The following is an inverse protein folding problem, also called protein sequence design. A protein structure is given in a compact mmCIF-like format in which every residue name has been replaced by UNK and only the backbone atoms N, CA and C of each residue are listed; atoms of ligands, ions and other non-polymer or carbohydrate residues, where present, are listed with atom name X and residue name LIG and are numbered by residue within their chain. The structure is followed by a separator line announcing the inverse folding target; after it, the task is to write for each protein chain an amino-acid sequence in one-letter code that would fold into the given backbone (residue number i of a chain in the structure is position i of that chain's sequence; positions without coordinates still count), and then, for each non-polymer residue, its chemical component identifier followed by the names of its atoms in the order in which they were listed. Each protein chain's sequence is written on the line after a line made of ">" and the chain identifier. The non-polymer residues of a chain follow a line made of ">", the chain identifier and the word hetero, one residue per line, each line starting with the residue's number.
data_IF_381543412827
#
_entry.id   IF_381543412827
#
_cell.length_a   1.000
_cell.length_b   1.000
_cell.length_c   1.000
_cell.angle_alpha   90.00
_cell.angle_beta   90.00
_cell.angle_gamma   90.00
#
_symmetry.space_group_name_H-M   'P 1'
#
loop_
_entity.id
_entity.type
_entity.pdbx_description
1 polymer ?
#
# COMPACT_ATOMS: atom_id res chain seq x y z
N UNK A 1 -20.99 -17.75 -11.65
CA UNK A 1 -19.16 -17.89 -11.37
C UNK A 1 -19.41 -17.31 -10.09
N UNK A 2 -18.96 -17.36 -9.12
CA UNK A 2 -18.46 -16.93 -8.13
C UNK A 2 -17.31 -15.66 -7.93
N UNK A 3 -17.68 -14.45 -7.02
CA UNK A 3 -17.16 -13.14 -7.13
C UNK A 3 -15.63 -13.72 -6.50
N UNK A 4 -14.45 -12.68 -7.72
CA UNK A 4 -13.38 -13.33 -7.30
C UNK A 4 -12.95 -13.02 -5.73
N UNK A 5 -12.26 -13.45 -5.04
CA UNK A 5 -11.61 -13.56 -3.50
C UNK A 5 -10.67 -11.98 -3.00
N UNK A 6 -10.58 -12.00 -4.23
CA UNK A 6 -9.72 -9.80 -4.32
C UNK A 6 -10.28 -9.12 -5.43
N UNK A 7 -10.22 -7.91 -5.27
CA UNK A 7 -10.70 -7.06 -6.39
C UNK A 7 -9.65 -5.67 -6.00
N UNK A 8 -8.83 -5.34 -6.32
CA UNK A 8 -7.47 -4.47 -6.52
C UNK A 8 -7.62 -3.24 -7.74
N UNK A 9 -8.30 -3.48 -8.42
CA UNK A 9 -8.54 -2.03 -9.85
C UNK A 9 -10.08 -1.46 -9.91
N UNK A 10 -10.41 -0.47 -10.62
CA UNK A 10 -11.37 -0.08 -10.80
C UNK A 10 -11.86 -0.83 -12.19
N UNK A 11 -13.03 -1.48 -12.25
CA UNK A 11 -14.10 -2.50 -13.10
C UNK A 11 -14.52 -1.54 -14.13
N UNK A 12 -14.82 -0.27 -14.09
CA UNK A 12 -15.62 0.15 -15.19
C UNK A 12 -14.31 1.32 -15.95
N UNK A 13 -13.88 0.41 -17.15
CA UNK A 13 -12.79 1.70 -18.01
C UNK A 13 -12.95 2.92 -17.95
N UNK A 14 -14.42 3.97 -18.35
CA UNK A 14 -14.70 4.97 -18.46
C UNK A 14 -14.84 5.63 -17.32
N UNK A 15 -15.38 5.10 -16.30
CA UNK A 15 -14.77 5.72 -14.94
C UNK A 15 -13.22 5.85 -14.56
N UNK A 16 -12.53 4.97 -14.82
CA UNK A 16 -11.27 4.68 -14.88
C UNK A 16 -10.50 6.31 -15.32
N UNK A 17 -10.68 6.17 -17.00
CA UNK A 17 -9.87 7.01 -17.75
C UNK A 17 -10.98 8.50 -16.96
N UNK A 18 -11.75 8.38 -17.03
CA UNK A 18 -12.12 9.68 -15.98
C UNK A 18 -11.80 9.90 -14.82
N UNK A 19 -11.57 8.98 -13.90
CA UNK A 19 -10.52 9.28 -12.45
C UNK A 19 -9.02 9.79 -12.71
N UNK A 20 -8.57 9.35 -13.97
CA UNK A 20 -7.09 9.00 -14.28
C UNK A 20 -6.94 10.87 -14.94
N UNK A 21 -8.05 11.03 -15.88
CA UNK A 21 -8.03 12.62 -16.07
C UNK A 21 -8.39 13.57 -14.87
N UNK A 22 -8.81 13.13 -13.87
CA UNK A 22 -8.98 14.16 -12.70
C UNK A 22 -7.86 14.24 -11.59
N UNK A 23 -7.23 13.11 -11.15
CA UNK A 23 -6.28 12.44 -10.41
C UNK A 23 -4.96 13.13 -11.37
N UNK A 24 -4.45 13.97 -11.87
CA UNK A 24 -3.01 14.07 -12.43
C UNK A 24 -2.50 15.59 -11.20
N UNK A 25 -3.23 16.05 -10.76
CA UNK A 25 -2.59 16.61 -9.51
C UNK A 25 -2.18 16.00 -8.54
N UNK A 26 -2.84 14.59 -7.98
CA UNK A 26 -2.47 13.99 -7.01
C UNK A 26 -1.36 13.17 -7.60
N UNK A 27 -1.28 12.42 -8.95
CA UNK A 27 0.30 12.24 -8.78
C UNK A 27 1.26 12.85 -8.89
N UNK A 28 1.42 13.73 -9.88
CA UNK A 28 2.13 15.00 -9.16
C UNK A 28 2.30 15.71 -8.02
N UNK A 29 1.76 15.12 -6.97
CA UNK A 29 2.03 15.62 -5.37
C UNK A 29 2.39 14.36 -4.81
N UNK A 30 2.26 12.85 -5.36
CA UNK A 30 3.01 11.91 -4.76
C UNK A 30 4.87 12.10 -5.36
N UNK A 31 4.83 12.45 -6.61
CA UNK A 31 5.56 12.23 -6.95
C UNK A 31 6.83 13.28 -6.61
N UNK A 32 6.42 14.63 -6.14
CA UNK A 32 7.61 15.72 -5.75
C UNK A 32 7.34 15.13 -4.01
N UNK A 33 6.48 14.67 -3.17
CA UNK A 33 6.88 14.21 -1.95
C UNK A 33 8.03 12.85 -2.04
N UNK A 34 8.68 12.66 -3.02
CA UNK A 34 9.16 11.14 -2.61
C UNK A 34 8.55 10.06 -2.37
N UNK A 35 7.16 9.81 -2.76
CA UNK A 35 6.09 8.97 -2.51
C UNK A 35 5.63 9.12 -0.65
N UNK A 36 6.28 10.02 0.07
CA UNK A 36 5.07 10.16 1.48
C UNK A 36 3.91 9.65 1.00
N UNK A 37 3.29 10.25 0.26
CA UNK A 37 1.80 10.33 -0.27
C UNK A 37 2.04 8.58 -1.34
N UNK A 38 0.77 8.12 -0.94
CA UNK A 38 0.53 6.97 -1.98
C UNK A 38 -1.07 6.92 -2.31
N UNK A 39 -0.78 6.38 -3.70
CA UNK A 39 -2.35 5.74 -4.25
C UNK A 39 -2.44 4.57 -4.21
N UNK A 40 -3.38 3.86 -3.49
CA UNK A 40 -3.57 2.42 -3.75
C UNK A 40 -5.28 2.18 -4.33
N UNK A 41 -4.97 1.01 -5.27
CA UNK A 41 -6.59 0.69 -6.05
C UNK A 41 -7.14 0.04 -4.73
N UNK A 42 -8.50 -0.46 -4.67
CA UNK A 42 -8.95 -1.46 -3.43
C UNK A 42 -10.39 -1.63 -4.88
N UNK A 43 -11.44 -2.48 -3.89
CA UNK A 43 -12.53 -2.63 -4.63
C UNK A 43 -13.95 -1.26 -5.64
N UNK A 44 -12.97 -0.89 -6.64
CA UNK A 44 -13.65 -0.04 -7.52
C UNK A 44 -13.73 1.44 -6.56
N UNK A 45 -12.55 1.46 -5.74
CA UNK A 45 -12.28 3.20 -5.53
C UNK A 45 -10.42 2.72 -4.62
N UNK A 46 -10.25 4.16 -4.91
CA UNK A 46 -9.28 4.57 -4.33
C UNK A 46 -8.73 5.29 -2.97
N UNK A 47 -7.42 4.75 -2.15
CA UNK A 47 -7.29 5.09 -1.00
C UNK A 47 -6.02 5.97 -1.29
N UNK A 48 -6.41 7.07 -0.89
CA UNK A 48 -5.33 8.29 -0.66
C UNK A 48 -4.33 7.49 0.83
N UNK A 49 -3.05 7.85 0.51
CA UNK A 49 -2.09 7.12 1.90
C UNK A 49 -1.35 8.76 2.29
N UNK A 50 -0.98 8.94 3.16
CA UNK A 50 0.24 9.78 3.83
C UNK A 50 1.15 9.34 4.69
N UNK A 51 2.27 8.63 4.49
CA UNK A 51 3.16 8.15 5.53
C UNK A 51 1.93 6.39 6.09
N UNK A 52 1.95 6.24 5.29
CA UNK A 52 1.16 4.55 5.54
C UNK A 52 -0.17 4.72 5.80
N UNK A 53 -0.66 6.39 6.41
CA UNK A 53 -2.10 6.61 7.23
C UNK A 53 -3.10 6.96 5.69
N UNK A 54 -4.28 5.39 6.14
CA UNK A 54 -5.01 6.46 4.96
C UNK A 54 -5.85 7.84 5.43
N UNK A 55 -6.11 8.56 4.85
CA UNK A 55 -6.13 10.05 4.65
C UNK A 55 -7.08 10.47 3.62
N UNK A 56 -7.81 9.44 2.93
CA UNK A 56 -9.36 9.69 2.19
C UNK A 56 -9.54 8.22 1.20
N UNK A 57 -10.26 7.91 1.17
CA UNK A 57 -11.08 6.72 0.54
C UNK A 57 -11.84 7.84 -0.58
N UNK A 58 -11.67 7.65 -1.93
CA UNK A 58 -11.82 8.44 -2.91
C UNK A 58 -12.69 7.14 -3.74
N UNK A 59 -14.51 7.53 -3.97
CA UNK A 59 -14.89 6.67 -4.74
C UNK A 59 -15.82 7.78 -5.46
N UNK A 60 -15.53 7.30 -7.16
CA UNK A 60 -16.55 7.59 -7.73
C UNK A 60 -17.55 7.30 -8.40
N UNK A 61 -18.48 7.69 -8.13
CA UNK A 61 -20.18 7.31 -8.53
C UNK A 61 -20.66 7.90 -10.12
N UNK A 62 -21.09 6.96 -10.44
CA UNK A 62 -21.66 6.69 -12.00
C UNK A 62 -23.61 6.22 -11.77
N UNK A 63 -24.60 7.32 -12.02
CA UNK A 63 -23.90 7.85 -13.38
C UNK A 63 -24.33 9.71 -12.85
N UNK A 64 -24.04 9.77 -11.78
CA UNK A 64 -24.29 11.35 -11.32
C UNK A 64 -22.73 11.89 -11.57
N UNK A 65 -21.46 11.64 -11.82
CA UNK A 65 -20.32 11.67 -12.26
C UNK A 65 -19.35 13.09 -10.89
N UNK A 66 -19.94 12.38 -9.73
CA UNK A 66 -19.20 12.94 -8.89
C UNK A 66 -18.22 12.26 -7.62
N UNK A 67 -17.59 12.33 -6.76
CA UNK A 67 -17.02 11.47 -5.68
C UNK A 67 -17.29 11.69 -4.52
N UNK A 68 -17.63 10.21 -4.01
CA UNK A 68 -17.51 10.25 -2.76
C UNK A 68 -16.26 10.08 -2.30
N UNK A 69 -15.63 11.43 -1.05
CA UNK A 69 -14.96 11.38 -0.41
C UNK A 69 -14.75 10.94 0.95
N UNK A 70 -14.08 10.18 1.82
CA UNK A 70 -14.57 9.55 3.21
C UNK A 70 -13.33 9.85 3.85
N UNK A 71 -13.27 10.84 4.79
CA UNK A 71 -11.65 11.39 5.44
C UNK A 71 -12.18 11.09 7.15
N UNK A 72 -10.79 10.63 7.78
CA UNK A 72 -11.17 10.14 9.11
C UNK A 72 -11.54 11.96 9.97
N UNK A 73 -12.51 12.33 10.57
CA UNK A 73 -13.06 13.42 10.93
C UNK A 73 -11.83 13.95 11.80
N UNK A 74 -11.03 13.48 12.37
CA UNK A 74 -9.24 13.83 13.28
C UNK A 74 -8.52 15.04 12.31
N UNK A 75 -8.38 14.19 11.04
CA UNK A 75 -7.38 14.50 9.75
C UNK A 75 -8.52 16.02 8.96
N UNK A 76 -9.34 16.27 9.27
CA UNK A 76 -10.33 17.31 8.67
C UNK A 76 -10.04 18.47 9.50
N UNK A 77 -9.69 19.64 8.83
CA UNK A 77 -9.42 20.85 9.65
C UNK A 77 -11.01 21.85 9.42
N UNK A 78 -11.28 21.81 10.83
CA UNK A 78 -12.98 22.99 10.54
C UNK A 78 -13.14 23.73 9.18
N UNK A 79 -12.03 24.51 8.62
CA UNK A 79 -12.32 25.35 7.58
C UNK A 79 -13.07 24.17 6.45
N UNK A 80 -12.09 23.29 6.41
CA UNK A 80 -12.64 22.39 5.29
C UNK A 80 -14.21 21.71 5.59
N UNK A 81 -14.65 21.76 6.15
CA UNK A 81 -15.69 21.24 6.91
C UNK A 81 -17.03 22.31 6.18
N UNK A 82 -16.58 23.44 6.92
CA UNK A 82 -17.64 24.84 6.79
C UNK A 82 -17.58 24.61 4.81
N UNK A 83 -16.36 24.34 4.35
CA UNK A 83 -16.16 24.93 2.79
C UNK A 83 -17.24 23.31 2.05
N UNK A 84 -16.93 22.66 2.26
CA UNK A 84 -17.28 21.24 1.05
C UNK A 84 -18.73 20.87 2.44
N UNK A 85 -19.45 21.45 3.23
CA UNK A 85 -20.23 20.58 4.05
C UNK A 85 -20.74 19.06 4.31
N UNK A 86 -19.84 18.62 4.81
CA UNK A 86 -19.59 17.04 4.83
C UNK A 86 -20.30 16.34 5.81
N UNK A 87 -21.11 15.30 5.20
CA UNK A 87 -21.92 14.42 6.23
C UNK A 87 -21.37 14.25 6.77
N UNK A 88 -21.41 13.85 8.61
CA UNK A 88 -20.24 13.36 9.90
C UNK A 88 -21.42 11.96 9.85
N UNK A 89 -20.40 10.44 9.61
CA UNK A 89 -20.85 9.50 9.85
C UNK A 89 -19.74 8.66 10.37
N UNK A 90 -20.47 7.95 11.41
CA UNK A 90 -19.47 7.72 12.79
C UNK A 90 -18.44 8.37 13.20
N UNK A 91 -16.47 8.19 12.84
CA UNK A 91 -15.99 9.03 13.12
C UNK A 91 -15.40 9.86 11.68
N UNK A 92 -16.05 9.60 10.38
CA UNK A 92 -15.87 9.76 9.28
C UNK A 92 -16.32 11.28 8.65
N UNK A 93 -15.79 11.70 8.03
CA UNK A 93 -16.45 13.07 7.30
C UNK A 93 -16.61 12.86 5.68
N UNK A 94 -18.10 12.34 4.90
CA UNK A 94 -18.31 11.91 3.63
C UNK A 94 -18.58 13.53 2.96
N UNK A 95 -17.81 13.71 2.14
CA UNK A 95 -17.96 14.98 1.07
C UNK A 95 -18.57 13.77 0.02
N UNK A 96 -19.50 14.73 -0.96
CA UNK A 96 -20.05 14.56 -1.80
C UNK A 96 -20.26 15.80 -3.00
N UNK A 97 -19.12 16.04 -4.08
CA UNK A 97 -18.62 16.70 -4.62
C UNK A 97 -18.16 16.50 -5.87
N UNK A 98 -18.78 17.35 -7.04
CA UNK A 98 -18.19 17.29 -8.24
C UNK A 98 -16.99 16.93 -8.51
N UNK A 99 -16.57 16.72 -9.83
CA UNK A 99 -15.07 16.35 -10.46
C UNK A 99 -14.16 17.66 -10.18
N UNK A 100 -15.12 18.84 -10.73
CA UNK A 100 -14.16 19.81 -10.75
C UNK A 100 -13.33 20.01 -8.89
N UNK A 101 -14.14 20.05 -7.74
CA UNK A 101 -13.90 20.14 -6.96
C UNK A 101 -13.16 18.97 -5.94
N UNK A 102 -12.89 17.90 -6.69
CA UNK A 102 -11.51 16.56 -6.03
C UNK A 102 -10.21 17.71 -5.49
N UNK A 103 -9.97 18.15 -6.60
CA UNK A 103 -8.24 19.30 -6.82
C UNK A 103 -8.80 20.44 -5.55
N UNK A 104 -9.60 21.20 -5.20
CA UNK A 104 -9.47 21.79 -4.89
C UNK A 104 -9.64 21.45 -2.97
N UNK A 105 -10.69 19.89 -2.62
CA UNK A 105 -10.22 19.57 -1.52
C UNK A 105 -9.15 18.90 -1.21
N UNK A 106 -8.69 18.01 -2.46
CA UNK A 106 -7.03 17.95 -1.54
C UNK A 106 -6.31 18.40 -2.30
N UNK A 107 -6.40 20.12 -2.00
CA UNK A 107 -5.44 21.15 -2.83
C UNK A 107 -3.94 20.92 -1.31
N UNK A 108 -2.68 21.66 -2.37
CA UNK A 108 -1.79 21.29 -1.05
C UNK A 108 -2.28 21.73 -0.09
N UNK A 109 -2.62 22.88 0.40
CA UNK A 109 -3.17 23.42 1.40
C UNK A 109 -3.71 22.27 2.68
N UNK A 110 -4.63 22.14 1.76
CA UNK A 110 -5.36 21.48 2.86
C UNK A 110 -4.72 19.70 3.22
N UNK A 111 -3.87 19.20 2.13
CA UNK A 111 -3.40 17.96 1.97
C UNK A 111 -2.04 18.25 2.90
N UNK A 112 -1.00 19.39 3.39
CA UNK A 112 -0.23 19.85 4.46
C UNK A 112 -1.16 19.65 5.58
N UNK A 113 -2.22 20.01 5.87
CA UNK A 113 -3.16 20.15 7.04
C UNK A 113 -3.39 18.57 7.79
N UNK A 114 -3.68 17.69 6.66
CA UNK A 114 -4.01 16.55 6.92
C UNK A 114 -2.62 15.68 7.37
N UNK A 115 -1.76 15.92 6.66
CA UNK A 115 -0.23 15.79 6.77
C UNK A 115 0.05 15.79 8.17
N UNK A 116 -0.02 17.05 8.72
CA UNK A 116 0.28 17.81 10.02
C UNK A 116 -0.51 16.78 11.12
N UNK A 117 -2.01 16.41 11.24
CA UNK A 117 -2.19 16.13 11.98
C UNK A 117 -2.32 14.38 11.60
N UNK A 118 -1.97 14.12 10.96
CA UNK A 118 -1.23 12.39 10.71
C UNK A 118 0.06 12.30 11.81
N UNK A 119 0.94 13.80 11.34
CA UNK A 119 2.52 13.54 12.74
C UNK A 119 1.90 13.44 13.83
N UNK A 120 0.74 14.09 14.03
CA UNK A 120 0.38 14.18 15.80
C UNK A 120 0.60 12.84 16.00
N UNK A 121 -0.80 12.24 15.54
CA UNK A 121 -1.08 10.53 16.04
C UNK A 121 0.30 9.59 15.92
N UNK A 122 0.36 9.32 16.99
CA UNK A 122 1.81 8.38 17.62
C UNK A 122 1.23 7.15 16.56
N UNK A 123 2.30 6.54 15.76
CA UNK A 123 2.54 6.08 14.92
C UNK A 123 3.01 4.60 15.30
N UNK A 124 2.31 3.58 14.89
CA UNK A 124 3.01 2.20 15.00
C UNK A 124 4.20 1.97 14.22
N UNK A 125 5.37 2.08 14.45
CA UNK A 125 6.82 2.21 13.85
C UNK A 125 6.90 1.15 12.48
N UNK A 126 6.24 0.10 12.82
CA UNK A 126 5.81 -0.92 12.06
C UNK A 126 5.50 -0.05 10.45
N UNK A 127 4.17 0.85 10.59
CA UNK A 127 4.10 1.43 9.48
C UNK A 127 4.37 2.31 8.68
N UNK A 128 5.37 3.06 9.55
CA UNK A 128 6.57 3.69 9.22
C UNK A 128 7.88 2.55 8.08
N UNK A 129 7.84 2.11 8.83
CA UNK A 129 8.78 0.99 7.95
C UNK A 129 8.19 0.45 6.94
N UNK A 130 7.01 0.10 6.82
CA UNK A 130 6.65 -0.49 5.08
C UNK A 130 6.48 0.88 4.21
N UNK A 131 6.51 2.29 5.32
CA UNK A 131 6.43 2.94 3.91
C UNK A 131 7.95 3.58 3.60
N UNK A 132 8.94 3.44 4.74
CA UNK A 132 10.06 3.64 3.61
C UNK A 132 10.43 2.57 2.96
N UNK A 133 10.03 1.02 3.27
CA UNK A 133 10.52 0.22 2.03
C UNK A 133 9.64 0.32 0.96
N UNK A 134 8.67 0.58 0.87
CA UNK A 134 7.95 1.38 -0.37
C UNK A 134 8.48 2.76 -0.80
N UNK A 135 8.51 3.94 -0.59
CA UNK A 135 9.56 4.67 -0.97
C UNK A 135 10.77 4.58 -1.21
N UNK A 136 11.98 3.77 -1.00
CA UNK A 136 13.06 3.37 -1.35
C UNK A 136 13.30 2.59 -2.26
N UNK A 137 12.11 1.67 -2.58
CA UNK A 137 11.93 0.83 -3.89
C UNK A 137 11.11 1.14 -5.00
N UNK A 138 10.59 2.16 -5.17
CA UNK A 138 9.99 2.61 -5.98
C UNK A 138 10.27 3.09 -7.05
N UNK A 139 11.39 3.07 -7.52
CA UNK A 139 11.99 2.99 -9.03
C UNK A 139 12.70 1.59 -9.69
N UNK A 140 12.56 0.63 -9.01
CA UNK A 140 12.59 -0.74 -9.33
C UNK A 140 12.29 -1.09 -10.21
N UNK A 141 12.34 -2.15 -11.01
CA UNK A 141 11.86 -2.86 -11.98
C UNK A 141 11.98 -4.56 -12.18
N UNK A 142 13.08 -4.71 -10.80
CA UNK A 142 13.20 -6.60 -10.30
C UNK A 142 12.37 -6.44 -8.98
N UNK A 143 11.64 -5.75 -8.74
CA UNK A 143 10.77 -5.91 -7.35
C UNK A 143 9.90 -4.54 -6.92
N UNK A 144 8.36 -4.65 -7.43
CA UNK A 144 7.61 -3.89 -7.22
C UNK A 144 6.87 -4.23 -6.02
N UNK A 145 6.61 -2.99 -4.89
CA UNK A 145 5.57 -3.03 -3.67
C UNK A 145 4.43 -2.84 -4.66
N UNK A 146 3.77 -3.65 -4.69
CA UNK A 146 2.31 -3.32 -5.86
C UNK A 146 0.84 -2.90 -4.88
N UNK A 147 0.87 -3.55 -3.49
CA UNK A 147 0.25 -3.30 -2.99
C UNK A 147 0.32 -3.38 -0.86
N UNK A 148 -0.18 -2.71 0.01
CA UNK A 148 0.04 -2.84 1.26
C UNK A 148 -1.39 -2.96 1.63
N UNK A 149 -1.00 -3.58 3.03
CA UNK A 149 -2.55 -3.83 3.96
C UNK A 149 -3.20 -5.04 3.08
N UNK A 150 -3.01 -5.55 2.59
CA UNK A 150 -3.76 -6.76 1.48
C UNK A 150 -4.38 -7.53 2.71
N UNK A 151 -5.89 -7.30 2.36
CA UNK A 151 -6.77 -8.25 2.96
C UNK A 151 -7.67 -9.04 1.83
N UNK A 152 -8.26 -10.33 1.54
CA UNK A 152 -9.34 -10.81 0.39
C UNK A 152 -10.31 -11.45 1.28
N UNK A 153 -11.13 -11.73 0.67
CA UNK A 153 -12.42 -11.72 1.56
C UNK A 153 -12.63 -13.17 1.56
N UNK A 154 -11.98 -14.28 2.25
CA UNK A 154 -11.38 -15.27 2.94
C UNK A 154 -10.80 -15.24 3.94
N UNK A 155 -10.19 -14.28 4.23
CA UNK A 155 -9.20 -14.34 5.33
C UNK A 155 -9.58 -13.13 5.88
N UNK A 156 -9.72 -12.98 7.21
CA UNK A 156 -9.17 -11.97 8.41
C UNK A 156 -8.23 -11.46 8.65
N UNK A 157 -7.10 -11.87 8.05
CA UNK A 157 -5.58 -11.34 8.27
C UNK A 157 -5.21 -10.44 7.49
N UNK A 158 -4.31 -9.40 7.56
CA UNK A 158 -3.66 -8.57 6.68
C UNK A 158 -2.27 -8.41 6.32
N UNK A 159 -1.93 -9.02 4.88
CA UNK A 159 -0.59 -9.15 4.55
C UNK A 159 0.42 -7.29 4.84
N UNK A 160 1.09 -7.12 5.62
CA UNK A 160 1.86 -6.03 5.08
C UNK A 160 2.10 -5.29 4.31
N UNK A 161 2.72 -6.21 2.88
CA UNK A 161 3.43 -5.72 1.80
C UNK A 161 2.99 -6.56 0.75
N UNK A 162 2.59 -6.49 -0.39
CA UNK A 162 2.61 -7.62 -1.38
C UNK A 162 3.72 -6.75 -2.60
N UNK A 163 4.26 -8.01 -3.34
CA UNK A 163 5.21 -7.45 -3.85
C UNK A 163 5.23 -8.25 -5.07
N UNK A 164 5.69 -7.73 -5.97
CA UNK A 164 6.11 -8.93 -7.80
C UNK A 164 7.71 -8.61 -7.74
N UNK A 165 7.88 -9.58 -7.59
CA UNK A 165 9.61 -9.91 -7.61
C UNK A 165 9.65 -10.37 -9.33
N UNK A 166 10.47 -9.83 -10.06
CA UNK A 166 10.81 -9.76 -11.88
C UNK A 166 11.83 -11.48 -11.67
N UNK A 167 11.31 -12.51 -12.41
CA UNK A 167 11.82 -13.40 -12.80
C UNK A 167 12.67 -12.98 -14.58
N UNK A 168 11.84 -13.61 -15.39
CA UNK A 168 13.02 -13.54 -16.85
C UNK A 168 12.04 -12.79 -17.58
N UNK A 169 12.35 -11.79 -18.46
CA UNK A 169 11.64 -10.94 -19.21
C UNK A 169 10.39 -9.94 -18.64
N UNK A 170 9.41 -10.13 -18.81
CA UNK A 170 8.00 -9.88 -18.48
C UNK A 170 7.39 -10.64 -17.15
N UNK A 171 7.98 -11.45 -17.03
CA UNK A 171 7.49 -12.57 -15.60
C UNK A 171 7.71 -11.98 -13.99
N UNK A 172 6.61 -12.00 -13.88
CA UNK A 172 6.48 -11.78 -12.10
C UNK A 172 6.02 -12.74 -11.34
N UNK A 173 6.90 -13.24 -10.03
CA UNK A 173 6.23 -13.88 -8.91
C UNK A 173 5.68 -13.30 -7.81
N UNK A 174 4.28 -13.35 -7.10
CA UNK A 174 4.28 -12.87 -6.18
C UNK A 174 5.47 -13.02 -5.00
N UNK A 175 5.64 -11.97 -4.54
CA UNK A 175 6.69 -12.30 -3.14
C UNK A 175 5.54 -11.35 -1.95
N UNK A 176 5.59 -12.32 -0.99
CA UNK A 176 4.91 -11.60 0.67
C UNK A 176 5.93 -11.14 1.44
N UNK A 177 5.73 -9.38 1.90
CA UNK A 177 6.92 -9.06 3.14
C UNK A 177 5.79 -8.63 3.77
N UNK A 178 6.42 -9.68 5.17
CA UNK A 178 6.36 -9.14 6.53
C UNK A 178 7.20 -8.55 7.23
N UNK A 179 6.85 -7.24 7.84
CA UNK A 179 7.64 -6.50 8.25
C UNK A 179 7.35 -6.73 9.53
N UNK A 180 8.78 -6.62 10.08
CA UNK A 180 8.72 -6.98 11.98
C UNK A 180 9.76 -5.71 12.32
N UNK A 181 9.97 -5.20 13.60
CA UNK A 181 10.95 -4.67 14.46
C UNK A 181 11.68 -5.90 15.00
N UNK A 182 12.98 -5.67 15.51
CA UNK A 182 13.74 -6.46 15.80
C UNK A 182 13.31 -7.07 17.18
N UNK A 183 12.67 -6.04 17.79
CA UNK A 183 12.28 -6.63 19.50
C UNK A 183 10.64 -6.95 19.58
N UNK A 184 10.08 -7.41 18.07
CA UNK A 184 8.62 -8.20 18.32
C UNK A 184 8.66 -9.39 18.51
N UNK A 185 7.83 -9.90 19.40
CA UNK A 185 8.07 -11.47 20.11
C UNK A 185 7.45 -11.82 19.09
N UNK A 186 6.79 -11.59 17.68
CA UNK A 186 6.33 -12.32 17.08
C UNK A 186 7.38 -13.38 16.64
N UNK A 187 8.69 -12.27 15.93
CA UNK A 187 9.95 -13.00 15.31
C UNK A 187 10.30 -14.37 16.47
N UNK A 188 9.24 -14.77 17.76
CA UNK A 188 9.69 -15.86 18.45
C UNK A 188 9.36 -17.07 17.52
N UNK A 189 8.03 -17.29 16.85
CA UNK A 189 7.87 -18.23 15.47
C UNK A 189 6.53 -18.03 14.99
N UNK A 190 5.82 -16.53 15.55
CA UNK A 190 4.05 -16.25 14.92
C UNK A 190 4.52 -16.10 13.70
N UNK A 191 5.48 -15.38 13.87
CA UNK A 191 5.96 -14.53 12.03
C UNK A 191 5.66 -15.94 11.13
N UNK A 192 6.08 -16.96 11.37
CA UNK A 192 6.05 -18.21 10.42
C UNK A 192 5.07 -18.48 9.72
N UNK A 193 4.09 -18.57 10.99
CA UNK A 193 3.06 -19.47 10.32
C UNK A 193 1.67 -18.35 10.05
N UNK A 194 1.87 -16.72 10.20
CA UNK A 194 1.37 -15.56 9.24
C UNK A 194 1.94 -15.82 8.24
N UNK A 195 3.27 -15.66 7.52
CA UNK A 195 3.93 -15.80 6.46
C UNK A 195 3.08 -16.91 5.69
N UNK A 196 3.55 -18.25 5.75
CA UNK A 196 3.18 -19.58 5.16
C UNK A 196 1.69 -19.46 4.92
N UNK A 197 0.95 -18.87 5.66
CA UNK A 197 -0.71 -18.49 5.55
C UNK A 197 -0.99 -17.83 4.50
N UNK A 198 -0.17 -16.54 4.11
CA UNK A 198 -0.15 -15.88 2.99
C UNK A 198 0.03 -16.70 1.80
N UNK A 199 1.02 -17.13 2.01
CA UNK A 199 2.00 -17.80 1.06
C UNK A 199 1.12 -18.84 0.18
N UNK A 200 0.39 -19.78 0.86
CA UNK A 200 -0.61 -20.52 0.77
C UNK A 200 -2.19 -20.27 -0.14
N UNK A 201 -2.76 -19.30 1.12
CA UNK A 201 -3.44 -18.22 0.54
C UNK A 201 -3.51 -17.91 -0.99
N UNK A 202 -2.56 -16.90 -1.62
CA UNK A 202 -2.15 -16.63 -2.49
C UNK A 202 -2.31 -18.15 -3.71
N UNK A 203 -1.20 -18.98 -3.27
CA UNK A 203 -1.10 -20.33 -4.07
C UNK A 203 -2.36 -20.93 -4.51
N UNK A 204 -3.24 -20.91 -3.27
CA UNK A 204 -4.97 -21.69 -3.50
C UNK A 204 -5.84 -20.80 -4.27
N UNK A 205 -5.91 -19.36 -4.51
CA UNK A 205 -6.58 -18.21 -5.16
C UNK A 205 -5.63 -17.87 -6.08
N UNK A 206 -4.74 -18.27 -6.53
CA UNK A 206 -3.54 -18.01 -7.49
C UNK A 206 -4.03 -17.03 -8.74
N UNK A 207 -4.98 -17.83 -9.44
CA UNK A 207 -5.79 -17.19 -11.21
C UNK A 207 -6.47 -15.52 -10.53
N UNK A 208 -6.87 -15.87 -9.06
CA UNK A 208 -8.12 -14.39 -8.97
C UNK A 208 -6.82 -13.30 -8.78
N UNK A 209 -5.59 -13.54 -7.86
CA UNK A 209 -5.10 -12.99 -7.50
C UNK A 209 -4.17 -12.02 -8.51
N UNK A 210 -3.65 -13.40 -9.38
CA UNK A 210 -2.69 -12.63 -11.10
C UNK A 210 -3.71 -12.10 -11.79
N UNK A 211 -5.30 -12.38 -11.90
CA UNK A 211 -5.83 -11.11 -13.07
C UNK A 211 -6.41 -10.18 -12.39
N UNK A 212 -6.28 -10.21 -11.10
CA UNK A 212 -6.46 -8.57 -10.02
C UNK A 212 -5.13 -7.98 -10.57
N UNK A 213 -4.27 -8.26 -9.97
CA UNK A 213 -3.12 -7.11 -10.34
C UNK A 213 -2.36 -7.50 -11.60
N UNK A 214 -2.79 -7.82 -12.12
CA UNK A 214 -1.94 -7.74 -13.75
C UNK A 214 -3.32 -6.43 -14.21
N UNK A 215 -4.56 -6.13 -13.79
CA UNK A 215 -5.46 -5.19 -14.11
C UNK A 215 -5.01 -3.91 -13.02
N UNK A 216 -4.29 -3.97 -11.49
CA UNK A 216 -3.95 -3.05 -10.72
C UNK A 216 -2.29 -2.38 -11.76
N UNK A 217 -1.44 -3.75 -11.86
CA UNK A 217 -0.96 -2.92 -12.59
C UNK A 217 -0.54 -1.93 -13.62
N UNK A 218 -1.65 -2.43 -14.87
CA UNK A 218 -1.21 -1.66 -15.82
C UNK A 218 -2.84 -0.52 -15.30
N UNK A 219 -3.38 0.04 -14.16
CA UNK A 219 -4.17 0.88 -14.36
C UNK A 219 -2.86 1.54 -13.50
N UNK A 220 -2.17 1.22 -12.36
CA UNK A 220 -1.32 1.78 -11.93
C UNK A 220 0.14 2.58 -13.00
N UNK A 221 0.29 1.85 -13.74
CA UNK A 221 0.88 2.15 -14.98
C UNK A 221 0.59 3.27 -15.78
N UNK A 222 -1.38 3.09 -16.05
CA UNK A 222 -1.60 4.43 -17.00
C UNK A 222 -1.95 5.60 -16.09
N UNK A 223 -1.80 5.71 -14.88
CA UNK A 223 -2.00 6.65 -13.93
C UNK A 223 -0.56 7.39 -13.10
N UNK A 224 0.65 6.74 -13.68
CA UNK A 224 1.27 6.98 -13.61
C UNK A 224 1.96 6.82 -12.62
N UNK A 225 1.70 6.31 -11.09
CA UNK A 225 2.17 6.16 -9.96
C UNK A 225 3.37 5.17 -10.14
N UNK A 226 3.70 4.08 -11.29
CA UNK A 226 4.19 2.85 -11.64
C UNK A 226 5.25 3.03 -12.69
N UNK A 227 6.12 2.75 -12.49
CA UNK A 227 7.31 2.27 -13.50
C UNK A 227 7.19 0.92 -13.77
N UNK A 228 7.83 0.61 -15.03
CA UNK A 228 8.09 -0.68 -16.22
C UNK A 228 7.41 -0.94 -17.32
N UNK A 229 7.08 -1.87 -17.62
CA UNK A 229 6.43 -2.18 -18.98
C UNK A 229 5.10 -1.96 -19.17
N UNK A 230 4.67 -1.84 -19.96
CA UNK A 230 2.80 -1.80 -20.03
C UNK A 230 1.96 -2.75 -19.89
N UNK A 231 3.10 -4.28 -19.70
CA UNK A 231 1.84 -5.08 -19.22
C UNK A 231 3.08 -6.26 -18.20
N UNK A 232 2.69 -6.75 -17.44
CA UNK A 232 3.12 -7.90 -17.20
C UNK A 232 2.60 -9.36 -17.29
N UNK A 233 3.12 -10.28 -16.90
CA UNK A 233 2.49 -12.08 -16.82
C UNK A 233 3.24 -12.27 -15.11
N UNK A 234 1.93 -12.58 -14.42
CA UNK A 234 2.45 -13.25 -13.05
C UNK A 234 2.38 -14.20 -13.03
N UNK A 235 3.37 -15.70 -13.03
CA UNK A 235 3.60 -16.89 -12.80
C UNK A 235 3.01 -17.80 -11.93
N UNK A 236 2.78 -18.63 -12.02
CA UNK A 236 2.45 -19.74 -10.31
C UNK A 236 4.27 -19.56 -9.77
N UNK A 237 4.04 -18.74 -8.74
CA UNK A 237 5.13 -18.74 -8.08
C UNK A 237 5.21 -18.16 -6.56
N UNK A 238 5.10 -18.77 -5.69
CA UNK A 238 4.87 -18.12 -4.24
C UNK A 238 5.72 -17.03 -3.45
N UNK A 239 6.35 -16.55 -3.04
CA UNK A 239 7.62 -16.19 -2.36
C UNK A 239 7.06 -15.63 -0.74
N UNK A 240 7.70 -15.75 0.21
CA UNK A 240 7.65 -15.16 1.15
C UNK A 240 8.84 -14.91 1.74
N UNK A 241 9.27 -13.29 2.65
CA UNK A 241 10.07 -13.11 3.06
C UNK A 241 9.76 -12.09 4.09
N UNK A 242 10.36 -12.53 5.26
CA UNK A 242 10.41 -11.60 6.40
C UNK A 242 11.61 -10.54 6.76
N UNK A 243 11.07 -9.26 6.68
CA UNK A 243 12.04 -8.21 6.91
C UNK A 243 11.80 -7.73 8.35
N UNK A 244 12.89 -7.73 8.64
CA UNK A 244 13.41 -7.24 9.99
C UNK A 244 14.27 -6.21 9.98
N UNK A 245 14.11 -5.06 11.02
CA UNK A 245 14.39 -3.88 10.91
C UNK A 245 14.76 -3.10 12.34
N UNK A 246 15.63 -2.15 12.71
CA UNK A 246 16.10 -1.86 13.86
C UNK A 246 16.20 -2.73 15.19
N UNK A 247 16.94 -2.74 16.29
CA UNK A 247 17.03 -3.23 17.61
C UNK A 247 17.80 -4.40 16.91
N UNK A 248 18.68 -4.18 16.52
CA UNK A 248 19.99 -5.20 15.45
C UNK A 248 20.45 -6.66 16.56
N UNK A 249 20.87 -6.37 17.52
CA UNK A 249 21.45 -7.15 18.76
C UNK A 249 19.99 -8.47 19.15
N UNK A 250 18.71 -8.11 19.54
CA UNK A 250 17.79 -8.24 19.33
C UNK A 250 17.29 -9.07 18.43
N UNK A 251 17.46 -8.18 17.10
CA UNK A 251 16.83 -9.31 16.00
C UNK A 251 17.53 -10.49 15.50
N UNK A 252 19.16 -10.58 15.86
CA UNK A 252 19.81 -11.14 15.84
C UNK A 252 19.28 -12.93 16.32
N UNK A 253 19.19 -12.36 17.56
CA UNK A 253 18.95 -13.47 18.62
C UNK A 253 17.86 -13.87 17.96
N UNK A 254 16.64 -13.47 17.40
CA UNK A 254 15.73 -13.79 17.45
C UNK A 254 15.40 -14.61 15.56
N UNK A 255 16.32 -13.78 14.60
CA UNK A 255 16.22 -14.36 13.55
C UNK A 255 17.25 -16.18 13.83
N UNK A 256 17.94 -15.99 14.53
CA UNK A 256 18.87 -17.33 14.74
C UNK A 256 18.07 -18.42 15.53
N UNK A 257 16.75 -18.02 16.24
CA UNK A 257 15.77 -19.05 16.76
C UNK A 257 14.80 -19.06 15.55
N UNK A 258 14.19 -17.97 15.27
CA UNK A 258 13.83 -18.45 13.41
C UNK A 258 14.41 -19.67 12.59
N UNK A 259 15.07 -19.50 12.42
CA UNK A 259 16.20 -20.39 11.33
C UNK A 259 16.42 -21.62 12.05
N UNK A 260 16.63 -21.93 13.40
CA UNK A 260 16.55 -23.52 13.90
C UNK A 260 14.85 -23.91 13.83
N UNK A 261 13.92 -22.98 13.85
CA UNK A 261 12.59 -23.15 13.51
C UNK A 261 11.78 -23.76 12.51
N UNK A 262 12.49 -23.20 11.51
CA UNK A 262 12.13 -23.27 9.93
C UNK A 262 13.04 -22.68 9.10
N UNK A 263 13.91 -23.54 8.46
CA UNK A 263 15.47 -23.46 7.77
C UNK A 263 14.52 -23.04 6.11
N UNK A 264 13.39 -23.01 5.75
CA UNK A 264 12.88 -22.69 4.47
C UNK A 264 12.28 -21.30 4.37
N UNK A 265 12.54 -20.20 5.71
CA UNK A 265 11.91 -19.06 5.99
C UNK A 265 12.95 -17.98 5.66
N UNK A 266 12.72 -16.95 4.79
CA UNK A 266 14.09 -16.37 4.20
C UNK A 266 13.49 -14.93 5.02
N UNK A 267 14.67 -14.61 5.76
CA UNK A 267 14.81 -13.01 6.55
C UNK A 267 15.58 -12.24 5.72
N UNK A 268 15.70 -10.92 5.97
CA UNK A 268 16.09 -10.05 5.37
C UNK A 268 15.94 -8.87 6.96
N UNK A 269 17.60 -8.82 7.25
CA UNK A 269 17.56 -7.72 8.17
C UNK A 269 18.11 -6.45 7.52
N UNK A 270 17.47 -5.26 8.06
CA UNK A 270 18.26 -3.66 7.81
C UNK A 270 18.64 -3.69 9.10
N UNK A 271 19.98 -3.32 9.22
CA UNK A 271 20.89 -2.83 10.12
C UNK A 271 21.27 -1.14 10.19
N UNK A 272 20.91 -0.10 11.71
CA UNK A 272 20.99 0.76 11.23
C UNK A 272 22.28 1.48 12.03
N UNK A 273 23.27 0.80 11.23
CA UNK A 273 25.25 1.39 11.27
C UNK A 273 25.36 2.26 10.84
N UNK A 274 26.23 3.26 11.41
CA UNK A 274 26.47 4.28 11.23
C UNK A 274 28.49 3.87 10.86
N UNK A 275 28.23 4.40 9.71
CA UNK A 275 30.03 4.36 9.17
C UNK A 275 30.47 5.59 9.03
N UNK A 276 30.88 5.32 10.39
CA UNK A 276 32.14 6.50 10.61
C UNK A 276 33.37 6.77 10.17
N UNK A 277 33.93 5.59 8.58
CA UNK A 277 35.09 5.79 8.55
C UNK A 277 34.64 6.99 7.02
N UNK A 278 33.87 7.59 7.05
CA UNK A 278 33.58 8.49 6.02
C UNK A 278 33.39 9.80 6.61
N UNK A 279 33.57 10.15 8.10
CA UNK A 279 33.50 10.83 8.28
C UNK A 279 35.34 11.74 8.89
N UNK A 280 36.50 11.14 8.13
CA UNK A 280 37.75 11.36 8.08
C UNK A 280 37.79 11.69 6.13
#
# INVERSE_FOLDING_TARGET
>A
MSSPVIKRYIPDEEAFEAIKSDFGFLVKRIKISGFEYDLQIRDGYFNLYYKGNSIGKILYKKPIEQYEVSIHSTFVHDRIKKRFNPVSLNNYLIFKIPRKQLHPLFSSQNLNSMASKVKKNNFQEEIIYEQMLMTDNVNRDDLIIIDRQVMDKVSKTKMDLLTLKRKENSNYQFCVVEVKLGNNPELEGEVIKQLKGYVKMIEDNFNDYRECYEKNFKQKRKLGTLAGPDSINIVPDVSGVVVVMGYSELANKSIDKLGKKDESIKVIQFKNWLNIKELD
#
